data_IF_130910338887
#
_entry.id   IF_130910338887
#
_cell.length_a   1.000
_cell.length_b   1.000
_cell.length_c   1.000
_cell.angle_alpha   90.00
_cell.angle_beta   90.00
_cell.angle_gamma   90.00
#
_symmetry.space_group_name_H-M   'P 1'
#
loop_
_entity.id
_entity.type
_entity.pdbx_description
1 polymer ?
#
# COMPACT_ATOMS: atom_id res chain seq x y z
N UNK A 1 -44.80 14.14 -27.36
CA UNK A 1 -43.50 14.98 -26.43
C UNK A 1 -42.66 13.96 -25.67
N UNK A 2 -40.99 13.92 -26.59
CA UNK A 2 -40.54 12.86 -26.18
C UNK A 2 -39.37 13.78 -24.68
N UNK A 3 -39.43 13.03 -23.91
CA UNK A 3 -38.19 14.47 -22.66
C UNK A 3 -37.27 13.33 -23.11
N UNK A 4 -36.58 14.36 -23.73
CA UNK A 4 -35.04 14.19 -23.65
C UNK A 4 -34.44 14.27 -22.71
N UNK A 5 -33.45 12.86 -22.03
CA UNK A 5 -33.08 12.34 -20.72
C UNK A 5 -31.63 12.89 -21.14
N UNK A 6 -31.41 14.16 -20.44
CA UNK A 6 -30.67 15.18 -20.40
C UNK A 6 -29.61 14.14 -18.94
N UNK A 7 -28.13 13.60 -20.39
CA UNK A 7 -27.09 12.75 -18.80
C UNK A 7 -26.54 13.73 -17.80
N UNK A 8 -27.03 13.08 -16.77
CA UNK A 8 -26.34 13.62 -15.56
C UNK A 8 -25.28 14.33 -16.00
N UNK A 9 -24.20 15.05 -15.50
CA UNK A 9 -22.92 15.22 -15.13
C UNK A 9 -22.25 14.03 -14.53
N UNK A 10 -21.41 13.36 -15.05
CA UNK A 10 -20.61 12.31 -14.43
C UNK A 10 -19.95 12.75 -13.47
N UNK A 11 -19.92 12.62 -12.42
CA UNK A 11 -18.69 13.36 -11.33
C UNK A 11 -17.22 12.88 -12.08
N UNK A 12 -16.56 13.71 -12.20
CA UNK A 12 -15.49 13.12 -13.21
C UNK A 12 -14.25 12.70 -11.82
N UNK A 13 -14.70 13.47 -10.86
CA UNK A 13 -14.08 12.83 -9.65
C UNK A 13 -14.57 11.27 -9.16
N UNK A 14 -15.56 11.31 -9.29
CA UNK A 14 -16.82 9.92 -8.84
C UNK A 14 -15.99 9.07 -9.48
N UNK A 15 -15.25 8.98 -11.46
CA UNK A 15 -15.61 7.84 -12.09
C UNK A 15 -13.85 7.56 -12.24
N UNK A 16 -13.09 8.75 -11.92
CA UNK A 16 -11.56 9.04 -11.41
C UNK A 16 -11.27 7.85 -10.38
N UNK A 17 -12.18 7.69 -9.36
CA UNK A 17 -11.87 7.28 -7.87
C UNK A 17 -12.74 5.84 -8.15
N UNK A 18 -13.77 5.70 -8.86
CA UNK A 18 -13.93 4.06 -9.18
C UNK A 18 -13.06 3.81 -10.35
N UNK A 19 -12.25 4.15 -11.28
CA UNK A 19 -11.17 3.64 -11.94
C UNK A 19 -10.07 2.85 -11.18
N UNK A 20 -9.81 3.92 -10.20
CA UNK A 20 -8.34 3.58 -9.30
C UNK A 20 -9.15 2.36 -8.71
N UNK A 21 -10.17 2.30 -7.45
CA UNK A 21 -10.36 1.29 -7.00
C UNK A 21 -10.40 0.15 -7.82
N UNK A 22 -11.07 0.35 -9.21
CA UNK A 22 -11.14 -1.05 -9.96
C UNK A 22 -9.76 -1.84 -10.78
N UNK A 23 -9.10 -0.68 -10.78
CA UNK A 23 -7.13 -1.02 -10.68
C UNK A 23 -6.77 -1.78 -9.76
N UNK A 24 -6.80 -1.17 -8.42
CA UNK A 24 -6.33 -1.74 -7.34
C UNK A 24 -6.76 -2.91 -7.06
N UNK A 25 -7.86 -3.38 -7.33
CA UNK A 25 -8.50 -4.83 -6.97
C UNK A 25 -7.53 -5.69 -7.76
N UNK A 26 -8.01 -4.84 -8.98
CA UNK A 26 -6.97 -5.92 -10.12
C UNK A 26 -5.56 -5.87 -9.76
N UNK A 27 -4.68 -5.03 -9.67
CA UNK A 27 -3.04 -5.77 -9.74
C UNK A 27 -2.94 -6.23 -7.68
N UNK A 28 -4.27 -6.36 -6.72
CA UNK A 28 -4.25 -7.08 -5.39
C UNK A 28 -4.29 -8.25 -6.26
N UNK A 29 -4.93 -8.91 -7.09
CA UNK A 29 -5.15 -10.26 -7.32
C UNK A 29 -4.60 -10.66 -8.57
N UNK A 30 -3.98 -10.01 -9.60
CA UNK A 30 -3.13 -10.30 -10.35
C UNK A 30 -1.76 -9.96 -10.36
N UNK A 31 -0.89 -10.24 -11.51
CA UNK A 31 0.77 -9.48 -11.32
C UNK A 31 0.37 -8.69 -12.33
N UNK A 32 1.30 -7.69 -12.60
CA UNK A 32 1.50 -6.15 -13.13
C UNK A 32 1.54 -6.62 -15.01
N UNK A 33 2.39 -7.66 -15.36
CA UNK A 33 1.89 -7.68 -16.37
C UNK A 33 0.31 -8.03 -17.03
N UNK A 34 -0.28 -8.65 -16.68
CA UNK A 34 -1.60 -9.64 -16.78
C UNK A 34 -2.62 -8.45 -16.67
N UNK A 35 -2.53 -7.61 -15.69
CA UNK A 35 -4.09 -6.85 -15.87
C UNK A 35 -3.79 -5.55 -16.95
N UNK A 36 -4.77 -5.43 -17.46
CA UNK A 36 -4.98 -4.81 -19.21
C UNK A 36 -6.05 -3.55 -18.32
N UNK A 37 -5.78 -2.41 -19.47
CA UNK A 37 -6.22 -1.20 -19.32
C UNK A 37 -7.78 -0.96 -19.52
N UNK A 38 -8.12 -2.36 -20.35
CA UNK A 38 -9.81 -2.55 -20.78
C UNK A 38 -10.28 -3.35 -19.91
N UNK A 39 -9.29 -4.14 -19.07
CA UNK A 39 -10.16 -5.00 -17.84
C UNK A 39 -10.43 -4.10 -17.10
N UNK A 40 -9.47 -3.20 -16.31
CA UNK A 40 -10.39 -1.92 -15.65
C UNK A 40 -11.36 -1.32 -16.38
N UNK A 41 -11.45 -1.19 -17.55
CA UNK A 41 -12.02 -0.39 -18.27
C UNK A 41 -13.98 -0.82 -18.29
N UNK A 42 -13.33 -2.20 -18.11
CA UNK A 42 -14.54 -3.17 -18.23
C UNK A 42 -15.59 -3.18 -17.04
N UNK A 43 -14.49 -3.29 -15.70
CA UNK A 43 -14.98 -3.19 -14.24
C UNK A 43 -15.65 -2.49 -14.09
N UNK A 44 -16.02 -1.05 -14.74
CA UNK A 44 -16.01 0.27 -14.01
C UNK A 44 -17.25 0.83 -15.38
N UNK A 45 -17.23 0.29 -16.56
CA UNK A 45 -18.42 0.48 -17.27
C UNK A 45 -18.15 1.54 -18.05
N UNK A 46 -16.45 1.38 -18.00
CA UNK A 46 -16.41 2.95 -19.39
C UNK A 46 -15.52 2.35 -20.36
N UNK A 47 -15.33 3.68 -21.30
CA UNK A 47 -14.28 3.58 -22.41
C UNK A 47 -12.50 3.20 -21.58
N UNK A 48 -11.97 2.45 -22.55
CA UNK A 48 -10.98 2.30 -21.93
C UNK A 48 -9.74 3.86 -22.31
N UNK A 49 -10.23 4.39 -23.71
CA UNK A 49 -9.35 6.04 -23.76
C UNK A 49 -10.09 6.91 -22.40
N UNK A 50 -10.98 6.53 -21.37
CA UNK A 50 -11.24 7.35 -20.60
C UNK A 50 -10.05 7.10 -19.57
N UNK A 51 -9.73 5.93 -19.30
CA UNK A 51 -8.53 5.62 -18.46
C UNK A 51 -7.37 6.56 -18.68
N UNK A 52 -7.11 6.02 -20.00
CA UNK A 52 -5.65 6.97 -20.67
C UNK A 52 -5.74 8.17 -19.97
N UNK A 53 -7.10 9.23 -20.57
CA UNK A 53 -7.06 10.24 -20.42
C UNK A 53 -7.13 10.57 -18.47
N UNK A 54 -7.64 10.16 -17.85
CA UNK A 54 -7.23 10.77 -16.54
C UNK A 54 -5.77 10.33 -15.62
N UNK A 55 -5.49 9.07 -16.30
CA UNK A 55 -3.71 8.38 -15.70
C UNK A 55 -3.06 8.85 -16.68
N UNK A 56 -3.01 8.19 -17.98
CA UNK A 56 -2.13 8.21 -19.00
C UNK A 56 -1.70 7.07 -19.38
N UNK A 57 -0.39 6.69 -18.79
CA UNK A 57 -0.46 4.79 -19.16
C UNK A 57 -0.48 4.25 -17.90
N UNK A 58 -0.31 2.78 -18.05
CA UNK A 58 -0.59 1.45 -16.83
C UNK A 58 0.28 1.95 -16.40
N UNK A 59 1.69 2.59 -16.33
CA UNK A 59 2.65 3.07 -15.54
C UNK A 59 2.18 4.33 -14.66
N UNK A 60 1.65 4.98 -15.09
CA UNK A 60 1.06 6.08 -14.54
C UNK A 60 0.10 5.71 -13.29
N UNK A 61 -1.16 4.39 -13.88
CA UNK A 61 -2.03 4.19 -13.12
C UNK A 61 -1.44 3.17 -11.96
N UNK A 62 -0.87 2.48 -12.17
CA UNK A 62 -0.03 1.56 -11.20
C UNK A 62 0.65 2.09 -9.89
N UNK A 63 1.15 3.78 -10.39
CA UNK A 63 1.65 4.44 -9.55
C UNK A 63 0.96 5.34 -8.52
N UNK A 64 -0.68 5.90 -9.66
CA UNK A 64 -1.49 6.54 -9.21
C UNK A 64 -2.20 5.09 -7.98
N UNK A 65 -2.31 3.33 -8.23
CA UNK A 65 -2.56 3.17 -7.07
C UNK A 65 -2.06 2.70 -6.06
N UNK A 66 -0.82 2.90 -5.84
CA UNK A 66 0.12 2.39 -4.95
C UNK A 66 -0.01 3.93 -4.26
N UNK A 67 0.35 5.00 -4.99
CA UNK A 67 0.05 6.48 -4.32
C UNK A 67 -1.31 6.13 -3.37
N UNK A 68 -2.41 5.54 -3.98
CA UNK A 68 -3.49 5.18 -2.68
C UNK A 68 -3.57 4.01 -2.08
N UNK A 69 -2.61 3.59 -2.03
CA UNK A 69 -2.55 2.38 -0.57
C UNK A 69 -1.79 3.00 0.79
N UNK A 70 -1.86 4.61 0.55
CA UNK A 70 -1.02 4.86 2.13
C UNK A 70 -0.05 4.45 2.50
N UNK A 71 0.75 4.11 1.41
CA UNK A 71 2.27 3.70 1.88
C UNK A 71 3.11 4.52 1.96
N UNK A 72 3.72 4.45 2.99
CA UNK A 72 4.80 5.23 3.72
C UNK A 72 4.42 6.65 4.91
N UNK A 73 3.48 7.61 4.31
CA UNK A 73 3.11 8.87 4.81
C UNK A 73 2.70 8.80 6.18
N UNK A 74 0.99 7.49 5.73
CA UNK A 74 0.25 7.06 7.16
C UNK A 74 1.45 6.31 7.96
N UNK A 75 2.36 6.08 7.87
CA UNK A 75 3.49 4.88 8.81
C UNK A 75 3.73 6.03 9.86
N UNK A 76 4.24 7.24 9.44
CA UNK A 76 4.90 8.35 10.37
C UNK A 76 3.79 9.17 10.94
N UNK A 77 2.24 8.86 10.44
CA UNK A 77 1.37 9.13 10.85
C UNK A 77 1.32 8.73 12.53
N UNK A 78 0.79 9.64 13.76
CA UNK A 78 1.08 9.52 15.11
C UNK A 78 2.03 9.83 16.17
N UNK A 79 2.12 9.38 17.53
CA UNK A 79 3.61 9.67 18.02
C UNK A 79 4.42 8.89 17.61
N UNK A 80 5.50 9.38 17.73
CA UNK A 80 7.01 8.97 17.48
C UNK A 80 7.17 7.74 18.64
N UNK A 81 6.85 8.50 19.43
CA UNK A 81 7.55 7.27 20.58
C UNK A 81 6.70 5.96 20.65
N UNK A 82 5.75 6.08 19.92
CA UNK A 82 4.60 4.42 20.38
C UNK A 82 5.07 3.79 18.84
N UNK A 83 5.62 4.42 17.40
CA UNK A 83 5.72 4.19 16.60
C UNK A 83 6.41 2.59 16.17
N UNK A 84 7.13 1.85 16.84
CA UNK A 84 7.45 0.81 16.87
C UNK A 84 6.33 -0.58 17.53
N UNK A 85 5.85 0.07 18.70
CA UNK A 85 4.49 -0.88 19.04
C UNK A 85 2.96 -0.73 18.14
N UNK A 86 2.84 0.56 17.31
CA UNK A 86 1.84 0.31 16.33
C UNK A 86 1.86 -0.54 15.19
N UNK A 87 3.76 0.07 14.60
CA UNK A 87 3.76 -1.59 13.74
C UNK A 87 3.34 -3.25 14.08
N UNK A 88 4.27 -3.28 15.02
CA UNK A 88 4.23 -4.28 15.53
C UNK A 88 3.18 -4.82 15.62
N UNK A 89 2.17 -4.01 16.72
CA UNK A 89 0.41 -4.74 16.81
C UNK A 89 -0.43 -5.03 15.34
N UNK A 90 0.06 -4.13 14.18
CA UNK A 90 -0.67 -4.02 13.35
C UNK A 90 -0.03 -5.06 12.74
N UNK A 91 0.83 -5.24 12.36
CA UNK A 91 1.31 -6.64 11.84
C UNK A 91 1.05 -7.99 12.26
N UNK A 92 1.19 -8.00 13.39
CA UNK A 92 1.31 -9.41 14.39
C UNK A 92 -0.20 -10.15 14.57
N UNK A 93 -1.14 -8.52 14.75
CA UNK A 93 -2.80 -8.90 14.99
C UNK A 93 -3.91 -8.47 13.80
N UNK A 94 -2.98 -7.52 12.82
CA UNK A 94 -3.81 -7.70 11.48
C UNK A 94 -4.84 -6.20 12.43
N UNK A 95 -5.07 -5.40 13.56
CA UNK A 95 -5.83 -4.92 14.11
C UNK A 95 -4.81 -3.23 13.77
N UNK A 96 -5.85 -2.64 13.04
CA UNK A 96 -5.68 -1.23 13.44
C UNK A 96 -6.96 -0.80 13.19
N UNK A 97 -6.99 -0.46 15.07
CA UNK A 97 -8.00 0.57 15.64
C UNK A 97 -9.54 0.84 14.87
N UNK A 98 -10.62 0.37 16.60
CA UNK A 98 -12.00 0.10 15.98
C UNK A 98 -12.90 1.07 14.96
N UNK A 99 -12.32 1.50 13.90
CA UNK A 99 -13.25 2.65 13.10
C UNK A 99 -12.33 1.73 11.22
N UNK A 100 -14.19 1.59 11.12
CA UNK A 100 -14.41 0.44 9.98
C UNK A 100 -13.29 -0.13 9.28
N UNK A 101 -14.00 -1.75 9.47
CA UNK A 101 -13.47 -2.71 8.51
C UNK A 101 -13.01 -2.84 7.05
N UNK A 102 -13.26 -1.51 6.47
CA UNK A 102 -12.15 -1.33 5.76
C UNK A 102 -10.57 -0.92 5.51
N UNK A 103 -10.23 -0.19 6.25
CA UNK A 103 -9.33 0.62 6.09
C UNK A 103 -8.26 -0.24 6.56
N UNK A 104 -8.10 -1.02 7.56
CA UNK A 104 -7.23 -2.59 7.53
C UNK A 104 -6.34 -3.00 6.82
N UNK A 105 -7.28 -3.60 5.91
CA UNK A 105 -7.45 -4.21 4.34
C UNK A 105 -6.71 -3.53 3.62
N UNK A 106 -6.35 -2.33 3.32
CA UNK A 106 -6.16 -1.00 2.88
C UNK A 106 -4.80 -1.26 2.69
N UNK A 107 -4.11 -1.07 4.40
CA UNK A 107 -2.64 -1.25 4.34
C UNK A 107 -1.68 -1.71 3.78
N UNK A 108 -2.10 -3.41 4.04
CA UNK A 108 -1.58 -4.51 2.85
C UNK A 108 -1.40 -4.92 1.52
N UNK A 109 -2.50 -4.38 1.33
CA UNK A 109 -2.91 -3.87 -0.69
C UNK A 109 -1.83 -3.32 -1.26
N UNK A 110 -0.99 -2.45 -0.53
CA UNK A 110 -0.12 -1.92 -1.77
C UNK A 110 1.11 -2.75 -1.27
N UNK A 111 1.35 -3.80 -0.34
CA UNK A 111 2.83 -4.52 -0.14
C UNK A 111 2.36 -5.87 -1.18
N UNK A 112 1.28 -6.33 -1.23
CA UNK A 112 0.44 -7.31 -2.02
C UNK A 112 0.38 -7.09 -3.20
N UNK A 113 0.47 -6.09 -4.09
CA UNK A 113 0.31 -5.09 -4.88
C UNK A 113 2.14 -5.17 -5.90
N UNK A 114 2.89 -5.00 -4.68
CA UNK A 114 4.32 -5.13 -4.72
C UNK A 114 4.50 -6.52 -4.72
N UNK A 115 4.74 -7.66 -4.65
CA UNK A 115 4.74 -8.99 -4.21
C UNK A 115 3.98 -9.56 -5.46
N UNK A 116 2.92 -8.97 -6.12
CA UNK A 116 2.46 -9.58 -7.32
C UNK A 116 3.38 -8.97 -8.29
N UNK A 117 3.63 -8.00 -8.06
CA UNK A 117 4.38 -7.81 -9.34
C UNK A 117 6.14 -7.90 -9.44
N UNK A 118 6.61 -8.36 -8.07
CA UNK A 118 7.88 -8.42 -8.58
C UNK A 118 8.64 -9.09 -9.31
N UNK A 119 8.07 -10.21 -10.37
CA UNK A 119 8.20 -10.57 -12.03
C UNK A 119 8.49 -9.95 -12.56
N UNK A 120 7.52 -8.90 -12.74
CA UNK A 120 7.47 -7.62 -13.94
C UNK A 120 8.47 -6.64 -13.53
N UNK A 121 9.26 -7.12 -15.13
CA UNK A 121 10.41 -6.14 -15.10
C UNK A 121 10.00 -4.58 -15.16
N UNK A 122 9.06 -3.80 -15.99
CA UNK A 122 8.36 -2.89 -16.19
C UNK A 122 7.80 -2.68 -14.91
N UNK A 123 7.16 -2.91 -13.76
CA UNK A 123 6.55 -3.11 -12.56
C UNK A 123 7.72 -2.61 -11.38
N UNK A 124 8.93 -3.33 -11.74
CA UNK A 124 9.90 -3.28 -10.87
C UNK A 124 10.69 -1.95 -11.34
N UNK A 125 10.88 -1.45 -12.68
CA UNK A 125 11.38 -0.32 -13.06
C UNK A 125 10.77 1.19 -12.68
N UNK A 126 9.19 0.99 -12.52
CA UNK A 126 8.37 2.23 -11.59
C UNK A 126 8.56 2.35 -10.36
N UNK A 127 8.88 1.08 -9.51
CA UNK A 127 8.99 1.00 -8.42
C UNK A 127 10.60 1.94 -7.90
N UNK A 128 11.41 1.59 -8.59
CA UNK A 128 12.52 1.71 -8.20
C UNK A 128 12.78 3.19 -8.27
N UNK A 129 12.40 3.80 -9.75
CA UNK A 129 12.34 4.98 -9.67
C UNK A 129 11.71 5.75 -8.95
N UNK A 130 10.65 5.52 -8.17
CA UNK A 130 9.62 6.51 -7.55
C UNK A 130 9.68 5.68 -6.03
N UNK A 131 10.02 5.00 -5.66
CA UNK A 131 10.14 4.24 -4.25
C UNK A 131 11.08 5.00 -3.37
N UNK A 132 12.42 5.95 -4.11
CA UNK A 132 13.09 6.64 -3.37
C UNK A 132 11.94 7.63 -2.99
N UNK A 133 11.84 8.69 -3.70
CA UNK A 133 11.35 9.76 -3.33
C UNK A 133 10.11 9.48 -2.72
N UNK A 134 9.54 8.54 -2.78
CA UNK A 134 7.59 8.77 -2.21
C UNK A 134 7.92 8.11 -1.02
N UNK A 135 8.74 6.99 -0.35
CA UNK A 135 8.71 6.29 0.61
C UNK A 135 10.33 6.70 1.59
N UNK A 136 10.99 6.51 0.77
CA UNK A 136 12.72 6.24 1.76
C UNK A 136 12.78 7.71 1.55
N UNK A 137 12.92 8.49 1.55
CA UNK A 137 13.28 10.32 1.55
C UNK A 137 12.41 10.78 2.73
N UNK A 138 11.24 10.78 2.39
CA UNK A 138 10.12 11.07 3.53
C UNK A 138 10.66 9.90 5.12
N UNK A 139 10.80 8.68 5.02
CA UNK A 139 11.00 8.02 5.83
C UNK A 139 12.45 8.72 6.48
N UNK A 140 13.63 8.56 5.65
CA UNK A 140 15.04 9.04 6.25
C UNK A 140 14.75 10.36 6.86
N UNK A 141 13.98 11.69 6.69
CA UNK A 141 14.47 12.77 7.07
C UNK A 141 12.91 12.39 8.35
N UNK A 142 11.90 11.86 8.28
CA UNK A 142 10.96 11.81 9.60
C UNK A 142 12.15 10.77 10.98
N UNK A 143 12.95 10.23 10.65
CA UNK A 143 14.06 9.74 11.37
C UNK A 143 15.19 10.40 11.89
N UNK A 144 15.46 10.80 10.66
CA UNK A 144 16.64 12.01 11.24
C UNK A 144 17.85 11.42 11.68
N UNK A 145 18.77 12.63 11.69
CA UNK A 145 20.70 12.27 12.05
C UNK A 145 21.06 11.26 11.12
N UNK A 146 22.66 11.65 11.63
CA UNK A 146 23.57 11.30 10.58
C UNK A 146 23.21 9.66 9.60
N UNK A 147 22.56 8.46 10.46
CA UNK A 147 22.80 7.32 10.14
C UNK A 147 20.98 7.17 9.35
N UNK A 148 20.31 7.91 9.65
CA UNK A 148 18.57 7.86 9.14
C UNK A 148 18.67 7.13 7.89
N UNK A 149 19.55 7.05 6.77
CA UNK A 149 19.49 6.96 5.17
C UNK A 149 19.41 4.98 5.50
N UNK A 150 20.39 5.14 6.22
CA UNK A 150 20.70 3.12 7.02
C UNK A 150 19.41 2.92 8.08
N UNK A 151 18.79 3.47 8.68
CA UNK A 151 18.13 3.16 9.82
C UNK A 151 16.88 3.24 9.24
N UNK A 152 16.67 4.20 8.07
CA UNK A 152 15.07 4.12 7.04
C UNK A 152 15.15 2.15 6.74
N UNK A 153 16.01 2.05 5.87
CA UNK A 153 16.27 0.81 4.87
C UNK A 153 15.88 -0.82 6.07
N UNK A 154 16.53 -0.30 6.84
CA UNK A 154 16.35 -1.53 7.86
C UNK A 154 15.02 -1.56 8.76
N UNK A 155 14.50 -0.50 8.75
CA UNK A 155 12.94 -0.60 9.49
C UNK A 155 12.35 -0.96 7.88
N UNK A 156 11.94 -0.47 7.02
CA UNK A 156 11.21 -0.40 5.95
C UNK A 156 11.82 -2.25 5.69
N UNK A 157 12.57 -2.90 6.03
CA UNK A 157 12.89 -4.40 5.46
C UNK A 157 12.55 -5.28 6.90
N UNK A 158 12.49 -4.79 7.91
CA UNK A 158 12.13 -5.42 9.15
C UNK A 158 10.21 -5.24 8.57
N UNK A 159 9.94 -4.43 8.22
CA UNK A 159 8.47 -4.20 8.21
C UNK A 159 7.66 -5.00 7.21
N UNK A 160 8.41 -4.99 5.68
CA UNK A 160 8.20 -5.59 5.21
C UNK A 160 8.19 -7.46 4.69
N UNK A 161 9.48 -7.46 5.71
CA UNK A 161 9.99 -8.98 5.96
C UNK A 161 8.87 -9.75 6.31
N UNK A 162 8.36 -8.95 7.89
CA UNK A 162 7.63 -9.52 8.35
C UNK A 162 6.21 -9.66 8.55
N UNK A 163 5.41 -8.61 7.32
CA UNK A 163 4.34 -8.30 6.91
C UNK A 163 4.45 -9.60 6.00
N UNK A 164 5.26 -9.98 4.80
CA UNK A 164 5.24 -10.93 3.90
C UNK A 164 5.37 -12.21 4.90
N UNK A 165 5.82 -11.90 5.76
CA UNK A 165 6.09 -13.71 6.73
C UNK A 165 4.59 -14.16 6.83
N UNK A 166 3.92 -13.17 7.27
CA UNK A 166 2.45 -13.12 7.40
C UNK A 166 1.77 -13.58 6.43
N UNK A 167 1.51 -13.32 5.34
CA UNK A 167 0.91 -13.28 4.22
C UNK A 167 1.53 -14.77 3.52
N UNK A 168 2.95 -15.01 3.45
CA UNK A 168 3.11 -16.61 3.32
C UNK A 168 3.21 -17.57 4.08
N UNK A 169 2.55 -17.58 5.52
CA UNK A 169 2.71 -18.25 6.53
C UNK A 169 0.82 -18.46 6.96
N UNK A 170 0.62 -18.91 8.07
CA UNK A 170 -0.42 -19.10 8.76
C UNK A 170 -0.98 -17.64 9.46
N UNK A 171 -0.43 -16.49 8.81
CA UNK A 171 -1.09 -15.27 9.76
C UNK A 171 -0.65 -15.52 10.69
N UNK A 172 0.37 -15.89 11.62
CA UNK A 172 0.97 -16.16 12.76
C UNK A 172 -0.54 -17.35 13.56
N UNK A 173 -1.26 -17.99 13.06
CA UNK A 173 -2.02 -18.56 13.84
C UNK A 173 -1.93 -20.00 14.98
N UNK A 174 -0.85 -20.02 14.05
CA UNK A 174 0.19 -21.15 15.24
C UNK A 174 0.81 -20.50 16.58
N UNK A 175 1.12 -19.10 16.49
CA UNK A 175 1.51 -18.89 17.75
C UNK A 175 0.59 -18.78 18.47
N UNK A 176 0.42 -19.22 20.35
CA UNK A 176 -0.16 -18.95 21.10
C UNK A 176 0.12 -17.19 21.45
N UNK A 177 -0.92 -16.68 22.05
CA UNK A 177 -1.19 -15.54 22.58
C UNK A 177 -0.04 -14.87 23.28
N UNK A 178 0.61 -15.68 24.13
CA UNK A 178 2.48 -15.30 24.73
C UNK A 178 2.90 -14.98 23.53
N UNK A 179 3.29 -16.01 22.38
CA UNK A 179 4.09 -16.44 22.08
C UNK A 179 3.54 -14.70 20.72
N UNK A 180 3.03 -14.45 20.62
CA UNK A 180 2.34 -13.15 19.92
C UNK A 180 2.59 -12.02 20.53
N UNK A 181 2.64 -11.58 21.71
CA UNK A 181 2.92 -10.94 22.77
C UNK A 181 4.41 -11.01 22.29
N UNK A 182 5.01 -11.90 22.68
CA UNK A 182 6.53 -11.40 22.83
C UNK A 182 7.17 -11.31 21.43
N UNK A 183 6.51 -11.76 20.16
CA UNK A 183 6.77 -11.43 18.94
C UNK A 183 6.46 -9.69 18.74
N UNK A 184 5.51 -9.11 19.28
CA UNK A 184 4.95 -7.84 19.03
C UNK A 184 6.31 -7.30 20.00
N UNK A 185 6.54 -7.46 21.24
CA UNK A 185 7.31 -6.64 21.67
C UNK A 185 8.85 -6.24 21.24
N UNK A 186 8.99 -7.73 20.55
CA UNK A 186 11.05 -7.61 19.73
C UNK A 186 10.73 -6.69 18.83
N UNK A 187 9.60 -7.10 18.04
CA UNK A 187 9.58 -6.33 16.74
C UNK A 187 9.58 -4.97 16.96
N UNK A 188 8.66 -4.61 18.11
CA UNK A 188 8.57 -3.09 18.66
C UNK A 188 9.43 -2.34 18.98
N UNK A 189 10.11 -3.50 19.99
CA UNK A 189 11.76 -2.76 20.19
C UNK A 189 12.69 -2.91 19.34
N UNK A 190 12.65 -3.13 18.34
CA UNK A 190 13.53 -3.64 17.08
C UNK A 190 13.47 -2.12 16.44
N UNK A 191 11.77 -1.92 16.27
CA UNK A 191 11.05 -0.71 15.15
C UNK A 191 11.80 0.50 15.34
N UNK A 192 11.51 0.47 17.02
CA UNK A 192 11.61 2.21 17.79
C UNK A 192 13.22 2.00 18.21
N UNK A 193 14.20 1.41 18.27
CA UNK A 193 15.63 1.46 18.23
C UNK A 193 15.86 1.80 16.71
N UNK A 194 15.38 1.57 16.12
CA UNK A 194 15.91 1.94 14.03
C UNK A 194 15.08 3.37 13.94
N UNK A 195 14.35 3.81 15.04
CA UNK A 195 13.61 5.37 14.93
C UNK A 195 14.25 6.09 15.71
N UNK A 196 14.66 6.18 16.62
CA UNK A 196 15.25 6.35 17.98
C UNK A 196 16.71 7.19 17.39
N UNK A 197 17.89 5.70 17.22
CA UNK A 197 19.10 6.31 16.83
C UNK A 197 19.63 5.32 17.83
#
# INVERSE_FOLDING_TARGET
>A
MVLCDVPRPRNANATRQAILEAARERFCAESYDDVGMRDVARDVGVDAALISRYFGSKEDLFVAVLDSCKNGRDLMEGDRADFGERLAREIVYGDMAPCDQHDGAVKMRGLLILLRSIGSTKAMDVVQRTSNARFFEPLTQWIGGPDAPVRARLAAGLIMGMAIGRELSDGFASLDVEQKASLTRRMATALQGLIDG
#
